data_IF_706353487793
#
_entry.id   IF_706353487793
#
_cell.length_a   1.000
_cell.length_b   1.000
_cell.length_c   1.000
_cell.angle_alpha   90.00
_cell.angle_beta   90.00
_cell.angle_gamma   90.00
#
_symmetry.space_group_name_H-M   'P 1'
#
loop_
_entity.id
_entity.type
_entity.pdbx_description
1 polymer ?
#
# COMPACT_ATOMS: atom_id res chain seq x y z
N UNK A 1 18.06 -26.25 37.19
CA UNK A 1 19.16 -25.85 37.26
C UNK A 1 19.68 -27.74 36.89
N UNK A 2 20.65 -27.67 36.13
CA UNK A 2 20.97 -28.97 35.48
C UNK A 2 22.67 -29.02 36.67
N UNK A 3 22.52 -30.50 37.38
CA UNK A 3 23.67 -30.72 38.64
C UNK A 3 25.16 -30.29 38.17
N UNK A 4 25.91 -30.41 38.95
CA UNK A 4 27.59 -29.67 38.58
C UNK A 4 28.06 -30.68 38.09
N UNK A 5 27.37 -32.39 37.80
CA UNK A 5 28.25 -33.50 37.42
C UNK A 5 28.27 -33.60 36.33
N UNK A 6 26.76 -33.18 35.73
CA UNK A 6 26.17 -33.45 34.22
C UNK A 6 27.15 -32.64 33.23
N UNK A 7 27.98 -33.19 32.36
CA UNK A 7 29.18 -32.50 30.88
C UNK A 7 28.39 -32.98 30.06
N UNK A 8 28.88 -31.41 28.93
CA UNK A 8 28.46 -31.81 27.86
C UNK A 8 29.28 -32.60 27.15
N UNK A 9 28.76 -32.99 25.44
CA UNK A 9 29.62 -33.99 24.71
C UNK A 9 31.41 -33.41 24.34
N UNK A 10 31.39 -31.87 24.67
CA UNK A 10 32.41 -31.45 24.69
C UNK A 10 33.41 -31.39 25.86
N UNK A 11 33.22 -31.99 27.05
CA UNK A 11 33.82 -32.07 28.44
C UNK A 11 33.60 -31.23 29.33
N UNK A 12 32.99 -29.79 28.90
CA UNK A 12 32.83 -29.20 29.94
C UNK A 12 31.48 -29.09 30.61
N UNK A 13 31.05 -28.30 31.88
CA UNK A 13 30.21 -28.39 32.43
C UNK A 13 28.98 -28.20 31.79
N UNK A 14 27.54 -28.43 32.37
CA UNK A 14 26.91 -28.42 31.58
C UNK A 14 25.68 -26.58 31.54
N UNK A 15 26.61 -26.27 32.90
CA UNK A 15 25.93 -25.17 33.84
C UNK A 15 26.82 -23.55 33.00
N UNK A 16 28.10 -23.94 32.21
CA UNK A 16 29.16 -23.36 31.58
C UNK A 16 28.59 -22.94 29.71
N UNK A 17 27.36 -24.36 29.50
CA UNK A 17 26.88 -24.11 27.98
C UNK A 17 26.18 -22.81 28.03
N UNK A 18 26.48 -22.39 27.09
CA UNK A 18 25.50 -21.42 26.14
C UNK A 18 24.41 -21.75 25.87
N UNK A 19 23.30 -20.99 26.00
CA UNK A 19 21.62 -21.61 25.62
C UNK A 19 21.77 -20.86 24.65
N UNK A 20 21.72 -21.36 23.30
CA UNK A 20 21.53 -20.28 21.88
C UNK A 20 19.64 -21.08 21.89
N UNK A 21 18.91 -20.26 22.08
CA UNK A 21 17.66 -19.90 21.30
C UNK A 21 17.61 -20.22 20.40
N UNK A 22 17.16 -21.53 19.49
CA UNK A 22 16.79 -21.04 18.20
C UNK A 22 15.28 -21.41 17.93
N UNK A 23 14.97 -19.96 17.17
CA UNK A 23 13.33 -20.30 16.76
C UNK A 23 12.95 -20.44 15.34
N UNK A 24 12.10 -21.54 15.78
CA UNK A 24 11.81 -22.61 13.90
C UNK A 24 10.71 -22.38 14.01
N UNK A 25 10.45 -21.60 12.48
CA UNK A 25 9.34 -21.09 12.24
C UNK A 25 8.17 -22.55 12.16
N UNK A 26 6.84 -22.49 12.60
CA UNK A 26 5.81 -23.30 11.89
C UNK A 26 5.51 -23.23 10.94
N UNK A 27 4.57 -24.54 9.91
CA UNK A 27 4.98 -24.87 8.78
C UNK A 27 3.88 -23.91 8.31
N UNK A 28 3.25 -23.20 9.02
CA UNK A 28 2.09 -22.10 8.27
C UNK A 28 2.97 -20.52 8.44
N UNK A 29 4.23 -20.47 8.86
CA UNK A 29 5.01 -19.21 9.32
C UNK A 29 5.86 -19.21 7.66
N UNK A 30 6.42 -20.89 7.32
CA UNK A 30 6.60 -21.00 6.49
C UNK A 30 6.69 -20.78 4.71
N UNK A 31 5.04 -21.22 4.98
CA UNK A 31 3.84 -21.11 3.89
C UNK A 31 3.80 -19.47 3.52
N UNK A 32 3.89 -18.60 4.62
CA UNK A 32 3.38 -17.52 4.73
C UNK A 32 4.48 -16.59 4.17
N UNK A 33 5.93 -16.71 4.36
CA UNK A 33 7.26 -16.48 4.06
C UNK A 33 7.27 -16.91 2.72
N UNK A 34 7.37 -18.13 1.71
CA UNK A 34 7.02 -18.47 0.72
C UNK A 34 6.30 -17.41 -0.57
N UNK A 35 7.54 -17.05 -1.47
CA UNK A 35 6.44 -16.04 -2.35
C UNK A 35 5.96 -14.57 -1.74
N UNK A 36 6.41 -14.27 -0.31
CA UNK A 36 5.97 -13.20 -0.33
C UNK A 36 4.46 -13.38 0.66
N UNK A 37 3.56 -14.23 0.47
CA UNK A 37 2.02 -14.59 0.56
C UNK A 37 1.90 -13.63 1.64
N UNK A 38 2.21 -13.71 2.98
CA UNK A 38 2.36 -13.02 3.67
C UNK A 38 2.16 -11.43 3.66
N UNK A 39 2.40 -11.02 2.49
CA UNK A 39 1.88 -9.40 1.95
C UNK A 39 0.77 -8.89 1.15
N UNK A 40 0.19 -10.28 0.74
CA UNK A 40 -0.63 -10.25 -0.05
C UNK A 40 -1.93 -10.64 1.37
N UNK A 41 -1.55 -11.62 2.28
CA UNK A 41 -2.84 -11.68 3.41
C UNK A 41 -2.72 -10.12 3.95
N UNK A 42 -1.70 -9.37 4.54
CA UNK A 42 -1.47 -8.24 4.81
C UNK A 42 -2.63 -7.04 4.14
N UNK A 43 -2.11 -6.91 2.79
CA UNK A 43 -2.58 -6.25 1.53
C UNK A 43 -3.82 -6.12 2.04
N UNK A 44 -4.87 -7.46 1.45
CA UNK A 44 -6.25 -8.23 1.37
C UNK A 44 -7.01 -7.70 2.67
N UNK A 45 -6.35 -7.72 4.15
CA UNK A 45 -7.08 -7.69 5.35
C UNK A 45 -7.16 -6.16 5.73
N UNK A 46 -6.51 -5.25 4.68
CA UNK A 46 -6.40 -3.74 4.87
C UNK A 46 -7.81 -3.24 3.82
N UNK A 47 -7.65 -3.60 2.59
CA UNK A 47 -8.73 -3.44 1.97
C UNK A 47 -10.61 -3.32 2.08
N UNK A 48 -10.58 -3.89 3.28
CA UNK A 48 -12.64 -4.09 3.65
C UNK A 48 -12.13 -2.29 4.38
N UNK A 49 -11.22 -2.02 5.11
CA UNK A 49 -10.93 -0.85 5.90
C UNK A 49 -11.36 0.67 5.44
N UNK A 50 -10.42 0.23 4.49
CA UNK A 50 -10.20 1.44 3.64
C UNK A 50 -12.26 1.38 2.39
N UNK A 51 -12.51 0.90 2.95
CA UNK A 51 -13.96 0.73 2.00
C UNK A 51 -13.97 -0.10 0.65
N UNK A 52 -13.38 -0.76 0.57
CA UNK A 52 -12.66 -1.57 -0.78
C UNK A 52 -13.97 -2.84 -0.68
N UNK A 53 -14.60 -3.30 -1.53
CA UNK A 53 -15.41 -4.51 -1.25
C UNK A 53 -14.47 -5.42 -2.32
N UNK A 54 -15.06 -6.90 -2.13
CA UNK A 54 -14.60 -8.12 -2.51
C UNK A 54 -14.85 -7.95 -4.39
N UNK A 55 -15.60 -7.74 -4.62
CA UNK A 55 -16.00 -7.48 -5.74
C UNK A 55 -14.94 -6.57 -6.85
N UNK A 56 -14.40 -5.67 -5.99
CA UNK A 56 -13.76 -4.39 -6.43
C UNK A 56 -12.56 -4.78 -6.78
N UNK A 57 -11.94 -6.36 -6.04
CA UNK A 57 -10.32 -6.71 -5.86
C UNK A 57 -10.45 -8.08 -6.52
N UNK A 58 -9.29 -8.02 -7.44
CA UNK A 58 -8.81 -8.91 -8.84
C UNK A 58 -7.63 -9.42 -8.18
N UNK A 59 -7.41 -10.53 -7.76
CA UNK A 59 -5.94 -11.01 -7.21
C UNK A 59 -5.35 -11.92 -8.14
N UNK A 60 -4.48 -11.25 -8.55
CA UNK A 60 -3.69 -12.43 -9.93
C UNK A 60 -2.30 -12.95 -8.99
N UNK A 61 -2.11 -14.18 -8.61
CA UNK A 61 -1.43 -14.78 -8.63
C UNK A 61 0.03 -15.41 -9.33
N UNK A 62 1.07 -14.93 -9.38
CA UNK A 62 1.85 -15.38 -10.29
C UNK A 62 3.24 -15.75 -9.90
N UNK A 63 3.97 -16.83 -10.40
CA UNK A 63 5.07 -17.26 -9.80
C UNK A 63 6.55 -16.41 -9.13
N UNK A 64 6.10 -14.70 -9.86
CA UNK A 64 7.34 -14.17 -8.89
C UNK A 64 6.30 -13.03 -8.02
N UNK A 65 5.00 -13.09 -7.50
CA UNK A 65 4.51 -12.72 -6.31
C UNK A 65 3.23 -12.52 -6.60
N UNK A 66 2.62 -11.87 -5.75
CA UNK A 66 1.02 -11.47 -6.09
C UNK A 66 0.67 -10.23 -6.39
N UNK A 67 -0.08 -9.99 -7.57
CA UNK A 67 -0.73 -8.71 -7.79
C UNK A 67 -1.75 -8.29 -7.28
N UNK A 68 -2.56 -7.09 -7.11
CA UNK A 68 -3.80 -6.80 -6.69
C UNK A 68 -4.50 -5.87 -7.65
N UNK A 69 -5.56 -5.84 -8.68
CA UNK A 69 -6.08 -4.59 -9.18
C UNK A 69 -7.15 -4.31 -8.40
N UNK A 70 -7.22 -3.02 -8.12
CA UNK A 70 -8.68 -2.68 -7.15
C UNK A 70 -9.13 -2.09 -8.84
N UNK A 71 -10.50 -2.25 -8.82
CA UNK A 71 -11.45 -1.63 -9.75
C UNK A 71 -12.24 -0.42 -8.10
N UNK A 72 -11.92 1.05 -8.87
CA UNK A 72 -12.06 1.69 -8.11
C UNK A 72 -12.90 2.80 -9.17
N UNK A 73 -14.54 2.54 -9.17
CA UNK A 73 -15.34 2.95 -10.26
C UNK A 73 -15.11 3.10 -11.98
N UNK A 74 -14.47 2.26 -11.98
CA UNK A 74 -14.16 2.21 -13.56
C UNK A 74 -12.58 2.23 -14.00
N UNK A 75 -12.09 2.97 -12.43
CA UNK A 75 -10.59 3.32 -12.76
C UNK A 75 -9.62 2.12 -12.07
N UNK A 76 -8.89 1.74 -12.84
CA UNK A 76 -8.03 0.73 -12.66
C UNK A 76 -6.76 0.73 -11.74
N UNK A 77 -6.55 0.08 -10.44
CA UNK A 77 -5.72 0.92 -9.37
C UNK A 77 -4.58 -1.00 -9.61
N UNK A 78 -3.12 -0.56 -10.20
CA UNK A 78 -2.55 -1.78 -9.76
C UNK A 78 -1.83 -1.44 -8.69
N UNK A 79 -2.08 -2.85 -7.96
CA UNK A 79 -1.09 -2.67 -6.91
C UNK A 79 0.06 -3.96 -6.83
N UNK A 80 1.24 -3.73 -6.66
CA UNK A 80 2.55 -4.79 -6.92
C UNK A 80 3.13 -5.00 -5.41
N UNK A 81 3.19 -6.18 -5.15
CA UNK A 81 3.79 -6.36 -3.51
C UNK A 81 5.24 -7.38 -3.62
N UNK A 82 6.31 -6.32 -3.59
CA UNK A 82 7.46 -7.49 -3.26
C UNK A 82 7.77 -7.60 -2.09
N UNK A 83 8.44 -8.80 -1.26
CA UNK A 83 8.87 -8.93 -0.01
C UNK A 83 10.14 -8.64 -0.14
N UNK A 84 11.02 -8.26 -1.13
CA UNK A 84 12.19 -7.76 -1.71
C UNK A 84 12.56 -6.57 -1.94
N UNK A 85 13.93 -6.26 -2.18
CA UNK A 85 13.72 -5.14 -2.77
C UNK A 85 13.36 -4.92 -4.63
N UNK A 86 12.61 -4.12 -4.56
CA UNK A 86 11.99 -3.47 -6.21
C UNK A 86 12.95 -3.31 -7.08
N UNK A 87 13.27 -3.89 -7.71
CA UNK A 87 14.55 -3.85 -8.47
C UNK A 87 14.18 -3.21 -10.39
N UNK A 88 15.29 -3.00 -11.11
CA UNK A 88 15.24 -3.16 -12.14
C UNK A 88 14.23 -4.24 -13.13
N UNK A 89 15.02 -5.55 -13.11
CA UNK A 89 13.90 -6.39 -13.84
C UNK A 89 12.32 -6.17 -12.95
N UNK A 90 11.84 -5.84 -11.87
CA UNK A 90 10.54 -5.47 -11.45
C UNK A 90 9.48 -4.80 -12.36
N UNK A 91 10.27 -3.38 -12.32
CA UNK A 91 10.07 -1.96 -12.71
C UNK A 91 9.71 -2.47 -14.76
N UNK A 92 10.39 -3.29 -14.95
CA UNK A 92 9.78 -3.51 -16.81
C UNK A 92 8.81 -4.31 -16.40
N UNK A 93 8.52 -4.98 -15.49
CA UNK A 93 7.40 -6.04 -15.45
C UNK A 93 6.33 -5.14 -15.20
N UNK A 94 6.50 -4.37 -14.15
CA UNK A 94 5.43 -3.51 -13.58
C UNK A 94 4.67 -3.00 -15.03
N UNK A 95 5.90 -1.95 -15.48
CA UNK A 95 5.61 -1.10 -16.68
C UNK A 95 4.58 -2.33 -17.68
N UNK A 96 5.25 -3.13 -18.00
CA UNK A 96 4.45 -4.18 -19.27
C UNK A 96 3.15 -4.44 -18.20
N UNK A 97 2.74 -5.03 -17.42
CA UNK A 97 1.40 -4.75 -16.96
C UNK A 97 0.25 -3.69 -16.59
N UNK A 98 1.36 -2.61 -15.90
CA UNK A 98 0.28 -1.14 -16.16
C UNK A 98 -0.04 -1.22 -17.44
N UNK A 99 0.78 -1.14 -18.82
CA UNK A 99 -0.01 -0.92 -19.92
C UNK A 99 -1.20 -2.56 -20.59
N UNK A 100 -0.71 -3.62 -20.09
CA UNK A 100 -1.82 -4.86 -20.40
C UNK A 100 -3.22 -4.55 -19.95
N UNK A 101 -3.14 -3.95 -18.38
CA UNK A 101 -4.60 -4.05 -17.65
C UNK A 101 -4.83 -2.92 -17.99
N UNK A 102 -4.29 -1.04 -18.08
CA UNK A 102 -4.57 -0.37 -18.87
C UNK A 102 -5.01 0.98 -17.33
N UNK A 103 -3.89 -0.09 -16.31
CA UNK A 103 -4.07 0.79 -14.82
C UNK A 103 -4.24 2.42 -14.80
N UNK A 104 -4.82 3.13 -14.43
CA UNK A 104 -4.97 4.41 -14.12
C UNK A 104 -3.88 5.37 -13.59
N UNK A 105 -3.91 4.17 -12.05
CA UNK A 105 -2.37 4.47 -11.06
C UNK A 105 -2.08 3.34 -10.53
N UNK A 106 -0.64 3.06 -10.49
CA UNK A 106 0.25 2.32 -9.90
C UNK A 106 0.54 2.45 -8.84
N UNK A 107 0.78 1.62 -7.51
CA UNK A 107 1.31 1.57 -6.39
C UNK A 107 2.19 0.08 -6.27
N UNK A 108 3.45 0.57 -6.05
CA UNK A 108 4.54 -0.74 -5.94
C UNK A 108 4.94 -0.34 -4.17
N UNK A 109 4.73 -1.69 -3.65
CA UNK A 109 4.63 -2.06 -1.87
C UNK A 109 5.67 -2.96 -2.25
N UNK A 110 7.11 -2.34 -1.65
CA UNK A 110 8.41 -3.13 -1.42
C UNK A 110 8.53 -3.22 0.18
N UNK A 111 8.86 -4.75 0.43
CA UNK A 111 9.46 -4.42 1.89
C UNK A 111 10.63 -4.14 2.52
N UNK A 112 11.79 -3.96 1.34
CA UNK A 112 13.20 -3.63 1.59
C UNK A 112 13.21 -2.26 0.58
N UNK A 113 12.51 -1.71 0.07
CA UNK A 113 13.00 -0.60 -0.43
C UNK A 113 13.01 -0.40 -2.33
N UNK A 114 13.12 0.59 -2.76
CA UNK A 114 13.43 0.64 -4.19
C UNK A 114 14.98 0.70 -4.75
N UNK A 115 15.50 -0.13 -5.71
CA UNK A 115 16.62 0.03 -6.18
C UNK A 115 17.16 1.39 -6.94
N UNK A 116 17.78 1.99 -6.66
CA UNK A 116 18.07 3.20 -7.26
C UNK A 116 18.23 3.40 -8.65
N UNK A 117 17.95 2.25 -9.45
CA UNK A 117 18.34 2.10 -10.71
C UNK A 117 16.39 2.17 -11.43
N UNK A 118 15.78 1.77 -10.33
CA UNK A 118 14.17 0.77 -11.13
C UNK A 118 13.67 2.25 -10.33
N UNK A 119 13.80 2.77 -9.77
CA UNK A 119 13.68 4.75 -9.00
C UNK A 119 13.52 5.66 -10.71
N UNK A 120 14.83 5.91 -10.84
CA UNK A 120 15.02 6.12 -12.36
C UNK A 120 13.97 6.11 -13.16
N UNK A 121 14.15 4.65 -13.75
CA UNK A 121 12.92 4.19 -14.61
C UNK A 121 11.72 4.11 -14.19
N UNK A 122 11.26 4.26 -13.04
CA UNK A 122 9.64 4.73 -12.74
C UNK A 122 9.52 5.73 -12.63
N UNK A 123 10.53 6.63 -12.43
CA UNK A 123 9.94 8.45 -12.15
C UNK A 123 10.04 9.24 -13.34
N UNK A 124 11.38 9.00 -14.15
CA UNK A 124 11.63 9.61 -14.97
C UNK A 124 11.22 8.77 -16.64
N UNK A 125 11.02 8.08 -16.65
CA UNK A 125 10.33 7.35 -17.65
C UNK A 125 9.06 6.96 -18.09
N UNK A 126 8.38 6.33 -16.64
CA UNK A 126 6.64 5.88 -17.04
C UNK A 126 6.01 6.85 -16.33
N UNK A 127 6.16 7.68 -15.85
CA UNK A 127 5.64 8.73 -15.03
C UNK A 127 4.79 9.81 -16.14
N UNK A 128 6.26 10.27 -17.21
CA UNK A 128 5.54 11.66 -17.51
C UNK A 128 5.57 11.21 -19.10
N UNK A 129 5.69 10.37 -19.44
CA UNK A 129 5.06 9.30 -20.88
C UNK A 129 3.90 9.07 -21.24
N UNK A 130 3.30 8.53 -19.80
CA UNK A 130 2.12 8.27 -19.87
C UNK A 130 0.63 9.28 -19.54
N UNK A 131 0.94 10.44 -19.24
CA UNK A 131 0.34 11.63 -19.13
C UNK A 131 -1.15 11.87 -19.88
N UNK A 132 -2.01 11.37 -19.49
CA UNK A 132 -2.98 11.59 -20.62
C UNK A 132 -3.58 12.84 -20.28
N UNK A 133 -3.83 13.79 -21.13
CA UNK A 133 -3.93 15.14 -21.09
C UNK A 133 -5.24 15.84 -20.33
N UNK A 134 -5.97 14.82 -19.03
CA UNK A 134 -7.23 14.75 -18.40
C UNK A 134 -6.44 14.07 -17.03
N UNK A 135 -5.75 13.04 -17.37
CA UNK A 135 -5.51 12.64 -16.04
C UNK A 135 -3.85 11.93 -16.23
N UNK A 136 -2.79 12.57 -15.54
CA UNK A 136 -1.47 11.31 -15.14
C UNK A 136 -1.68 10.62 -14.83
N UNK A 137 -1.00 9.46 -15.45
CA UNK A 137 -0.66 8.20 -14.92
C UNK A 137 0.42 8.35 -13.49
N UNK A 138 0.02 8.19 -12.25
CA UNK A 138 0.82 8.36 -11.39
C UNK A 138 1.48 6.78 -10.69
N UNK A 139 2.19 6.89 -10.23
CA UNK A 139 3.25 5.73 -9.46
C UNK A 139 3.59 6.14 -7.71
N UNK A 140 2.90 5.81 -6.72
CA UNK A 140 2.78 5.53 -5.79
C UNK A 140 3.71 4.84 -5.07
N UNK A 141 5.14 4.86 -4.72
CA UNK A 141 6.14 3.50 -3.56
C UNK A 141 5.52 4.02 -2.20
N UNK A 142 5.48 2.50 -1.76
CA UNK A 142 5.60 2.63 -0.61
C UNK A 142 6.39 1.64 -0.16
N UNK A 143 7.54 2.30 0.85
CA UNK A 143 8.46 1.19 1.59
C UNK A 143 7.79 0.84 2.93
N UNK A 144 8.06 -0.68 3.19
CA UNK A 144 7.76 -1.40 4.22
C UNK A 144 5.96 -1.60 4.56
N UNK A 145 5.62 -2.38 5.00
CA UNK A 145 4.53 -2.33 5.24
C UNK A 145 3.47 -1.42 6.49
N UNK A 146 3.85 -0.77 7.18
CA UNK A 146 3.42 0.50 7.90
C UNK A 146 2.79 0.93 6.84
N UNK A 147 3.74 1.73 6.11
CA UNK A 147 2.81 3.20 5.51
C UNK A 147 1.77 2.65 4.77
N UNK A 148 1.21 1.40 4.39
CA UNK A 148 0.66 0.63 3.15
C UNK A 148 -0.75 1.18 3.22
N UNK A 149 -1.43 0.94 4.54
CA UNK A 149 -2.76 1.41 5.22
C UNK A 149 -2.90 2.82 4.71
N UNK A 150 -1.97 3.84 4.93
CA UNK A 150 -2.13 5.42 4.70
C UNK A 150 -2.28 5.46 3.67
N UNK A 151 -0.93 5.22 2.70
CA UNK A 151 -0.63 5.45 1.16
C UNK A 151 -1.70 4.97 0.40
N UNK A 152 -2.41 3.64 0.58
CA UNK A 152 -3.60 2.87 -0.29
C UNK A 152 -4.77 3.87 0.24
N UNK A 153 -4.99 4.34 1.02
CA UNK A 153 -6.10 5.17 1.80
C UNK A 153 -6.16 6.50 0.86
N UNK A 154 -5.20 7.39 0.41
CA UNK A 154 -4.81 8.16 0.06
C UNK A 154 -4.95 8.01 -1.57
N UNK A 155 -4.94 7.06 -2.46
CA UNK A 155 -4.77 6.86 -3.44
C UNK A 155 -6.19 6.38 -3.43
N UNK A 156 -7.37 5.80 -2.84
CA UNK A 156 -8.21 5.62 -2.89
C UNK A 156 -8.71 6.58 -2.86
N UNK A 157 -9.06 7.65 -1.69
CA UNK A 157 -9.52 8.79 -1.76
C UNK A 157 -9.56 9.81 -2.91
N UNK A 158 -8.57 9.89 -3.75
CA UNK A 158 -7.89 10.72 -4.71
C UNK A 158 -8.58 10.01 -5.83
N UNK A 159 -8.62 8.45 -6.84
CA UNK A 159 -9.32 7.90 -7.08
C UNK A 159 -10.91 8.45 -7.33
N UNK A 160 -11.75 8.52 -6.13
CA UNK A 160 -13.00 8.34 -5.80
C UNK A 160 -13.41 9.80 -5.87
N UNK A 161 -12.26 10.87 -5.64
CA UNK A 161 -12.57 11.98 -5.82
C UNK A 161 -12.14 12.47 -7.35
N UNK A 162 -11.78 12.24 -7.88
CA UNK A 162 -10.96 12.26 -9.36
C UNK A 162 -13.06 11.28 -10.06
N UNK A 163 -13.18 10.43 -10.52
CA UNK A 163 -14.22 9.90 -10.58
C UNK A 163 -16.00 10.85 -10.07
N UNK A 164 -15.04 11.79 -8.73
CA UNK A 164 -17.01 12.16 -8.63
C UNK A 164 -16.57 13.26 -9.24
N UNK A 165 -15.83 14.44 -9.65
CA UNK A 165 -15.52 15.20 -10.23
C UNK A 165 -15.79 15.07 -11.74
N UNK A 166 -15.19 13.91 -12.49
CA UNK A 166 -16.21 13.15 -13.83
C UNK A 166 -17.16 13.50 -14.02
N UNK A 167 -18.08 13.05 -12.83
CA UNK A 167 -19.43 12.58 -12.98
C UNK A 167 -20.44 14.04 -12.78
N UNK A 168 -19.38 14.73 -12.06
CA UNK A 168 -20.32 16.05 -11.88
C UNK A 168 -20.23 16.51 -12.98
N UNK A 169 -19.19 17.05 -13.86
CA UNK A 169 -18.72 17.39 -15.06
C UNK A 169 -19.43 17.10 -15.75
N UNK A 170 -20.09 15.58 -16.54
CA UNK A 170 -20.97 15.00 -17.14
C UNK A 170 -22.36 15.58 -16.93
N UNK A 171 -22.93 15.48 -15.32
CA UNK A 171 -23.98 16.09 -15.35
C UNK A 171 -24.04 17.53 -15.38
N UNK A 172 -23.15 18.31 -15.41
CA UNK A 172 -23.15 19.90 -15.57
C UNK A 172 -23.29 20.27 -16.88
N UNK A 173 -22.56 19.27 -17.95
CA UNK A 173 -22.62 19.78 -18.83
C UNK A 173 -24.56 19.48 -19.76
N UNK A 174 -25.38 18.54 -19.04
CA UNK A 174 -26.43 18.18 -18.87
C UNK A 174 -27.60 19.01 -18.77
N UNK A 175 -26.87 20.07 -17.22
CA UNK A 175 -27.68 21.49 -16.79
C UNK A 175 -27.68 22.22 -17.04
N UNK A 176 -26.39 22.71 -17.91
CA UNK A 176 -26.15 24.31 -17.58
C UNK A 176 -25.59 25.20 -16.67
N UNK A 177 -25.39 23.77 -15.55
CA UNK A 177 -25.23 24.43 -13.95
C UNK A 177 -23.73 23.46 -13.69
N UNK A 178 -22.96 24.48 -13.25
CA UNK A 178 -21.50 23.82 -12.76
C UNK A 178 -20.87 23.27 -11.10
N UNK A 179 -22.02 22.57 -11.12
CA UNK A 179 -22.66 21.40 -10.21
C UNK A 179 -20.99 20.95 -9.06
N UNK A 180 -20.12 20.92 -10.07
CA UNK A 180 -18.92 20.23 -9.37
C UNK A 180 -17.76 21.12 -8.96
N UNK A 181 -17.75 22.53 -8.68
CA UNK A 181 -17.50 23.62 -8.15
C UNK A 181 -18.16 23.94 -7.06
N UNK A 182 -19.68 23.84 -6.62
CA UNK A 182 -20.42 23.89 -5.44
C UNK A 182 -20.33 22.81 -4.65
N UNK A 183 -20.38 21.47 -5.30
CA UNK A 183 -20.30 19.70 -4.68
C UNK A 183 -18.50 20.21 -3.75
N UNK A 184 -17.44 20.30 -4.57
CA UNK A 184 -16.26 20.26 -3.80
C UNK A 184 -16.24 21.52 -2.77
N UNK A 185 -16.94 22.70 -3.04
CA UNK A 185 -16.28 23.92 -1.55
C UNK A 185 -17.14 23.34 -0.68
N UNK A 186 -18.43 22.54 -0.74
CA UNK A 186 -18.63 21.92 -0.02
C UNK A 186 -18.21 21.03 1.05
N UNK A 187 -17.91 20.11 0.53
CA UNK A 187 -16.83 18.84 0.96
C UNK A 187 -15.62 19.97 1.69
N UNK A 188 -15.14 20.76 0.87
CA UNK A 188 -14.07 21.30 1.47
C UNK A 188 -14.21 22.45 2.86
N UNK A 189 -15.66 22.83 2.28
CA UNK A 189 -16.18 23.67 4.10
C UNK A 189 -16.32 23.16 5.30
N UNK A 190 -16.76 21.82 5.00
CA UNK A 190 -16.82 20.79 5.63
C UNK A 190 -16.05 20.07 6.31
N UNK A 191 -14.59 19.78 5.62
CA UNK A 191 -13.34 19.44 6.14
C UNK A 191 -12.96 20.39 7.26
N UNK A 192 -13.10 21.30 6.73
CA UNK A 192 -12.65 22.98 7.75
C UNK A 192 -13.75 22.76 9.21
N UNK A 193 -14.57 22.70 8.86
CA UNK A 193 -15.77 22.61 10.18
C UNK A 193 -15.07 21.32 11.08
N UNK A 194 -14.79 20.18 10.61
CA UNK A 194 -14.27 19.49 11.43
C UNK A 194 -12.93 19.34 12.16
N UNK A 195 -12.03 20.86 11.88
CA UNK A 195 -10.73 20.63 12.68
C UNK A 195 -10.96 21.85 13.28
N UNK A 196 -11.88 22.34 13.97
CA UNK A 196 -12.11 23.50 14.83
C UNK A 196 -12.60 23.02 16.27
N UNK A 197 -12.84 21.51 16.69
CA UNK A 197 -13.66 21.30 18.07
C UNK A 197 -12.25 20.86 18.76
N UNK A 198 -11.35 20.67 18.28
CA UNK A 198 -9.91 20.65 19.87
C UNK A 198 -8.98 21.63 19.89
N UNK A 199 -9.73 22.25 21.10
CA UNK A 199 -9.05 23.34 22.09
C UNK A 199 -8.99 22.47 23.26
N UNK A 200 -7.86 22.21 23.90
CA UNK A 200 -8.03 22.03 24.72
C UNK A 200 -8.30 23.16 26.27
N UNK A 201 -9.04 22.27 27.26
CA UNK A 201 -9.37 23.14 28.24
C UNK A 201 -8.41 23.42 28.92
N UNK A 202 -8.00 24.99 29.30
CA UNK A 202 -6.85 25.48 29.92
C UNK A 202 -7.33 24.76 31.68
N UNK A 203 -6.80 24.32 32.31
CA UNK A 203 -6.80 24.09 33.52
C UNK A 203 -6.27 25.34 34.53
N UNK A 204 -7.58 26.03 34.80
CA UNK A 204 -7.05 27.36 35.76
C UNK A 204 -6.46 26.97 37.07
N UNK A 205 -4.92 28.07 37.06
CA UNK A 205 -4.22 28.33 38.52
C UNK A 205 -4.99 28.56 39.53
N UNK A 206 -5.45 28.41 40.24
CA UNK A 206 -5.80 29.51 42.06
C UNK A 206 -4.18 28.66 43.43
N UNK A 207 -4.43 29.54 43.81
CA UNK A 207 -3.11 30.37 44.31
C UNK A 207 -2.92 29.33 46.19
#
# INVERSE_FOLDING_TARGET
MAPDWMKCACGRPLNEERVDQVIVPTDRATALNDKGRWMTTLATAILPKLGISREQVIIDATPQGTDIVLDLSGDLVLVVLKDHEFNLSDAYAFNAKVSRIKAAEGVIVSNEGLSGDAKKLVQEELGPQRARITDPFRITFVEGVQAFEHELGRVVERRRRQYFLRALGDLATIQGLNIGQLALAKVEAGGRAGKEVVAPEAVAAEA
#
